data_IF_460199715867
#
_entry.id   IF_460199715867
#
_cell.length_a   1.000
_cell.length_b   1.000
_cell.length_c   1.000
_cell.angle_alpha   90.00
_cell.angle_beta   90.00
_cell.angle_gamma   90.00
#
_symmetry.space_group_name_H-M   'P 1'
#
loop_
_entity.id
_entity.type
_entity.pdbx_description
1 polymer ?
#
# COMPACT_ATOMS: atom_id res chain seq x y z
N UNK A 1 18.02 19.02 35.54
CA UNK A 1 18.49 17.39 34.76
C UNK A 1 16.75 17.04 35.02
N UNK A 2 15.58 16.79 36.14
CA UNK A 2 14.31 16.97 35.62
C UNK A 2 13.55 17.28 34.54
N UNK A 3 14.05 18.76 34.19
CA UNK A 3 13.00 19.49 32.89
C UNK A 3 13.74 19.14 31.74
N UNK A 4 14.75 18.53 32.03
CA UNK A 4 15.43 18.23 30.66
C UNK A 4 14.89 16.26 30.56
N UNK A 5 14.87 15.62 31.60
CA UNK A 5 14.17 14.30 31.20
C UNK A 5 12.50 14.59 30.74
N UNK A 6 12.09 15.19 31.21
CA UNK A 6 10.26 15.51 30.61
C UNK A 6 10.50 15.78 29.33
N UNK A 7 11.48 17.01 29.26
CA UNK A 7 11.38 17.66 27.50
C UNK A 7 11.49 16.42 26.71
N UNK A 8 12.50 15.31 27.36
CA UNK A 8 12.95 14.36 26.14
C UNK A 8 12.16 13.04 25.84
N UNK A 9 11.60 12.83 27.39
CA UNK A 9 10.04 11.63 27.28
C UNK A 9 9.03 12.46 26.15
N UNK A 10 8.60 14.13 26.60
CA UNK A 10 7.81 14.32 25.67
C UNK A 10 8.00 14.67 24.43
N UNK A 11 8.96 14.81 23.69
CA UNK A 11 9.76 14.63 22.59
C UNK A 11 9.80 13.07 21.68
N UNK A 12 9.96 12.39 22.27
CA UNK A 12 10.04 10.81 22.09
C UNK A 12 8.52 10.45 21.68
N UNK A 13 7.59 10.77 23.04
CA UNK A 13 6.53 10.26 22.52
C UNK A 13 5.69 11.22 21.52
N UNK A 14 5.80 12.46 21.46
CA UNK A 14 5.31 13.03 19.99
C UNK A 14 5.92 12.34 18.66
N UNK A 15 7.01 12.29 19.03
CA UNK A 15 7.48 11.72 17.03
C UNK A 15 7.04 10.09 17.46
N UNK A 16 7.08 9.39 18.21
CA UNK A 16 6.33 7.81 18.23
C UNK A 16 4.82 8.20 17.54
N UNK A 17 4.20 9.43 18.08
CA UNK A 17 2.73 9.76 17.68
C UNK A 17 2.73 9.88 16.49
N UNK A 18 3.56 10.62 15.81
CA UNK A 18 3.70 11.31 14.45
C UNK A 18 3.70 9.91 13.49
N UNK A 19 4.94 9.17 13.94
CA UNK A 19 5.13 7.71 13.53
C UNK A 19 3.71 7.08 13.02
N UNK A 20 2.87 6.61 13.85
CA UNK A 20 1.97 6.34 13.96
C UNK A 20 1.21 6.37 13.68
N UNK A 21 0.57 7.75 13.55
CA UNK A 21 -0.24 8.51 12.19
C UNK A 21 -0.12 7.88 10.89
N UNK A 22 1.35 8.65 10.73
CA UNK A 22 1.96 8.19 9.23
C UNK A 22 1.68 6.60 8.57
N UNK A 23 1.47 6.10 10.01
CA UNK A 23 1.99 4.41 9.48
C UNK A 23 0.07 4.24 8.97
N UNK A 24 -0.87 4.74 10.16
CA UNK A 24 -2.29 4.39 10.13
C UNK A 24 -2.54 5.14 8.62
N UNK A 25 -2.32 6.37 8.42
CA UNK A 25 -2.22 7.22 7.00
C UNK A 25 -1.96 6.14 6.04
N UNK A 26 -1.01 5.32 5.91
CA UNK A 26 -0.58 4.58 4.50
C UNK A 26 -1.59 3.04 4.87
N UNK A 27 -1.75 2.55 5.81
CA UNK A 27 -2.42 1.38 5.62
C UNK A 27 -3.85 1.99 5.44
N UNK A 28 -4.49 3.12 5.28
CA UNK A 28 -5.88 2.96 5.31
C UNK A 28 -6.07 3.48 3.61
N UNK A 29 -4.49 4.02 3.18
CA UNK A 29 -4.67 4.33 1.37
C UNK A 29 -4.23 2.87 0.82
N UNK A 30 -3.95 1.56 1.43
CA UNK A 30 -3.90 0.42 1.04
C UNK A 30 -5.44 0.00 1.49
N UNK A 31 -6.12 0.22 1.97
CA UNK A 31 -7.25 -0.54 2.48
C UNK A 31 -8.36 0.24 1.73
N UNK A 32 -8.14 1.33 0.65
CA UNK A 32 -8.60 1.79 -0.42
C UNK A 32 -8.43 1.14 -1.54
N UNK A 33 -7.91 0.86 -2.05
CA UNK A 33 -7.56 -0.29 -2.92
C UNK A 33 -8.01 -1.85 -2.98
N UNK A 34 -8.38 -1.95 -4.22
CA UNK A 34 -9.44 -3.30 -4.60
C UNK A 34 -8.73 -3.92 -4.16
N UNK A 35 -9.20 -5.35 -3.54
CA UNK A 35 -8.64 -6.58 -3.61
C UNK A 35 -8.63 -7.11 -5.51
N UNK A 36 -7.54 -7.70 -5.10
CA UNK A 36 -7.40 -8.33 -6.85
C UNK A 36 -8.90 -8.81 -7.44
N UNK A 37 -9.58 -9.55 -7.12
CA UNK A 37 -10.81 -10.01 -7.41
C UNK A 37 -11.78 -9.19 -7.71
N UNK A 38 -11.64 -8.30 -6.70
CA UNK A 38 -12.64 -6.94 -7.00
C UNK A 38 -12.04 -6.00 -7.90
N UNK A 39 -10.82 -6.28 -8.22
CA UNK A 39 -10.33 -5.13 -9.82
C UNK A 39 -10.56 -6.19 -10.94
N UNK A 40 -10.18 -7.48 -10.90
CA UNK A 40 -10.51 -8.51 -12.36
C UNK A 40 -11.61 -8.23 -12.69
N UNK A 41 -12.87 -8.46 -11.49
CA UNK A 41 -14.50 -8.23 -11.83
C UNK A 41 -14.39 -6.97 -12.19
N UNK A 42 -14.34 -5.74 -11.81
CA UNK A 42 -14.87 -4.31 -12.28
C UNK A 42 -14.33 -4.06 -14.21
N UNK A 43 -12.89 -4.33 -13.77
CA UNK A 43 -11.98 -4.12 -14.98
C UNK A 43 -11.68 -4.87 -15.84
N UNK A 44 -11.75 -5.95 -15.48
CA UNK A 44 -11.16 -7.31 -16.73
C UNK A 44 -12.11 -7.96 -16.58
N UNK A 45 -13.69 -8.30 -16.58
CA UNK A 45 -14.22 -9.06 -16.81
C UNK A 45 -13.94 -10.64 -17.04
N UNK A 46 -13.48 -10.63 -18.57
CA UNK A 46 -13.07 -11.64 -19.48
C UNK A 46 -11.98 -11.65 -19.34
N UNK A 47 -10.96 -11.87 -18.43
CA UNK A 47 -9.84 -12.46 -18.46
C UNK A 47 -9.95 -13.25 -16.94
N UNK A 48 -10.87 -13.69 -16.70
CA UNK A 48 -11.02 -14.95 -15.70
C UNK A 48 -9.77 -16.14 -15.78
N UNK A 49 -9.27 -16.52 -14.70
CA UNK A 49 -8.45 -17.66 -15.03
C UNK A 49 -6.23 -17.55 -15.32
N UNK A 50 -6.55 -16.21 -15.97
CA UNK A 50 -5.25 -15.33 -16.17
C UNK A 50 -4.29 -15.57 -15.01
N UNK A 51 -3.35 -15.71 -14.91
CA UNK A 51 -2.17 -15.04 -14.12
C UNK A 51 -2.20 -13.74 -14.14
N UNK A 52 -2.42 -13.02 -13.53
CA UNK A 52 -2.63 -11.06 -13.35
C UNK A 52 -3.27 -10.16 -13.88
N UNK A 53 -3.26 -9.18 -13.68
CA UNK A 53 -4.48 -8.40 -14.17
C UNK A 53 -3.60 -7.50 -15.15
N UNK A 54 -3.98 -7.18 -16.10
CA UNK A 54 -3.74 -5.73 -16.83
C UNK A 54 -4.04 -4.55 -16.73
N UNK A 55 -3.02 -3.74 -16.58
CA UNK A 55 -3.77 -2.53 -16.33
C UNK A 55 -4.95 -1.67 -16.77
N UNK A 56 -5.60 -0.97 -15.79
CA UNK A 56 -6.96 -0.40 -16.96
C UNK A 56 -6.91 0.61 -17.06
N UNK A 57 -5.49 1.64 -16.74
CA UNK A 57 -5.50 2.82 -17.36
C UNK A 57 -4.43 2.95 -18.87
N UNK A 58 -3.86 2.10 -18.84
CA UNK A 58 -2.86 2.07 -20.18
C UNK A 58 -2.90 0.89 -20.65
N UNK A 59 -3.29 -0.56 -20.29
CA UNK A 59 -3.66 -1.58 -21.09
C UNK A 59 -2.19 -2.60 -20.43
N UNK A 60 -1.13 -1.99 -20.09
CA UNK A 60 0.11 -3.03 -20.23
C UNK A 60 0.12 -3.88 -18.69
N UNK A 61 0.34 -5.38 -19.39
CA UNK A 61 0.48 -6.24 -18.18
C UNK A 61 2.16 -6.76 -17.40
N UNK A 62 2.11 -5.33 -17.49
CA UNK A 62 3.85 -5.38 -17.44
C UNK A 62 3.55 -4.71 -15.61
N UNK A 63 3.17 -5.38 -14.31
CA UNK A 63 3.00 -4.88 -12.56
C UNK A 63 3.84 -5.46 -11.87
N UNK A 64 4.37 -4.75 -11.04
CA UNK A 64 5.12 -5.12 -10.23
C UNK A 64 4.17 -4.41 -8.96
N UNK A 65 5.08 -5.42 -7.59
CA UNK A 65 4.29 -5.97 -6.32
C UNK A 65 5.77 -5.27 -5.83
N UNK A 66 4.86 -4.32 -4.50
CA UNK A 66 5.93 -4.28 -3.51
C UNK A 66 5.57 -3.71 -2.07
N UNK A 67 6.20 -4.23 -1.01
CA UNK A 67 5.29 -4.08 0.35
C UNK A 67 4.74 -2.90 0.98
N UNK A 68 3.86 -2.74 1.30
CA UNK A 68 3.23 -1.00 1.88
C UNK A 68 4.51 -0.29 2.54
N UNK A 69 4.95 -0.89 3.41
CA UNK A 69 5.66 -0.09 4.23
C UNK A 69 7.21 -0.47 4.56
N UNK A 70 7.27 -1.85 4.00
CA UNK A 70 9.31 -2.71 3.86
C UNK A 70 9.03 -3.99 2.93
N UNK A 71 10.17 -4.26 2.44
CA UNK A 71 10.27 -5.66 1.32
C UNK A 71 9.48 -6.73 1.49
N UNK A 72 9.50 -7.00 3.19
CA UNK A 72 8.92 -8.36 3.62
C UNK A 72 7.77 -7.85 4.08
N UNK A 73 6.78 -6.49 4.32
CA UNK A 73 6.12 -6.70 4.75
C UNK A 73 4.85 -7.19 3.75
N UNK A 74 3.42 -8.03 4.29
CA UNK A 74 2.59 -8.73 4.10
C UNK A 74 1.47 -8.42 3.25
N UNK A 75 1.46 -6.71 3.15
CA UNK A 75 0.45 -6.55 2.86
C UNK A 75 1.44 -5.38 1.71
N UNK A 76 0.59 -5.82 0.32
CA UNK A 76 1.48 -5.87 -1.09
C UNK A 76 0.35 -4.90 -2.20
N UNK A 77 1.34 -4.15 -2.40
CA UNK A 77 0.20 -2.64 -3.18
C UNK A 77 0.89 -3.58 -4.80
N UNK A 78 0.42 -3.74 -6.05
CA UNK A 78 0.54 -4.26 -7.28
C UNK A 78 0.21 -2.48 -8.13
N UNK A 79 1.30 -2.00 -9.03
CA UNK A 79 1.44 -1.02 -9.88
C UNK A 79 2.13 -1.21 -10.87
N UNK A 80 1.41 -0.32 -12.00
CA UNK A 80 1.26 -0.47 -13.39
C UNK A 80 3.01 0.13 -13.59
N UNK A 81 3.90 -0.60 -14.06
CA UNK A 81 5.29 -0.34 -14.20
C UNK A 81 5.11 1.06 -15.50
N UNK A 82 4.60 0.67 -16.84
CA UNK A 82 4.43 1.60 -17.42
C UNK A 82 3.38 3.42 -17.09
N UNK A 83 2.22 3.21 -16.29
CA UNK A 83 2.00 4.52 -16.10
C UNK A 83 1.90 4.37 -14.35
N UNK A 84 2.39 3.85 -13.50
CA UNK A 84 2.56 4.19 -11.99
C UNK A 84 1.37 4.29 -11.43
N UNK A 85 0.54 3.60 -12.35
CA UNK A 85 -0.96 3.48 -11.14
C UNK A 85 -1.06 2.70 -10.61
N UNK A 86 -1.22 2.59 -9.01
CA UNK A 86 -1.51 2.08 -8.36
C UNK A 86 -3.17 0.95 -9.05
N UNK A 87 -3.17 -0.69 -8.18
CA UNK A 87 -4.48 -0.93 -9.18
C UNK A 87 -5.47 -1.71 -8.64
N UNK A 88 -3.88 -2.64 -7.63
CA UNK A 88 -5.11 -3.16 -6.94
C UNK A 88 -4.13 -3.61 -5.22
N UNK A 89 -4.81 -4.37 -4.58
CA UNK A 89 -3.89 -4.96 -3.07
C UNK A 89 -4.00 -6.56 -2.83
N UNK A 90 -3.04 -6.76 -2.55
CA UNK A 90 -2.94 -8.25 -2.04
C UNK A 90 -2.38 -8.31 -1.11
N UNK A 91 -2.97 -9.41 0.03
CA UNK A 91 -2.52 -10.20 1.39
C UNK A 91 -1.22 -10.64 1.43
N UNK A 92 -0.21 -11.53 1.73
CA UNK A 92 0.26 -12.91 1.87
C UNK A 92 0.48 -12.83 2.98
#
# INVERSE_FOLDING_TARGET
MTVFLIAVALFVYWANWLKQQERDRIHRGWLRLPVVDKYAEQHQPNRRGQNGCACCYCGSRSIRQFGLEARNDQRRIHACNHCNARLYRTYR
#
